data_IF_355284621917
#
_entry.id   IF_355284621917
#
_cell.length_a   1.000
_cell.length_b   1.000
_cell.length_c   1.000
_cell.angle_alpha   90.00
_cell.angle_beta   90.00
_cell.angle_gamma   90.00
#
_symmetry.space_group_name_H-M   'P 1'
#
loop_
_entity.id
_entity.type
_entity.pdbx_description
1 polymer ?
#
# COMPACT_ATOMS: atom_id res chain seq x y z
N UNK A 1 8.68 -0.83 7.80
CA UNK A 1 10.06 -0.82 7.04
C UNK A 1 10.71 -2.00 6.47
N UNK A 2 11.22 -2.90 7.62
CA UNK A 2 11.66 -3.51 7.15
C UNK A 2 10.19 -5.15 6.35
N UNK A 3 9.72 -5.27 6.59
CA UNK A 3 8.34 -6.03 5.95
C UNK A 3 7.86 -5.75 5.03
N UNK A 4 8.17 -4.22 4.63
CA UNK A 4 6.90 -3.47 3.56
C UNK A 4 8.80 -3.93 2.51
N UNK A 5 10.16 -4.22 3.17
CA UNK A 5 10.84 -4.02 2.20
C UNK A 5 10.93 -5.64 1.18
N UNK A 6 10.69 -6.53 2.60
CA UNK A 6 11.06 -8.00 2.18
C UNK A 6 9.87 -8.06 0.88
N UNK A 7 8.41 -7.69 1.34
CA UNK A 7 7.07 -7.87 0.43
C UNK A 7 7.59 -7.25 -1.00
N UNK A 8 8.36 -6.35 -1.19
CA UNK A 8 8.36 -5.15 -2.27
C UNK A 8 8.73 -5.87 -3.65
N UNK A 9 10.03 -7.22 -3.15
CA UNK A 9 11.00 -7.88 -3.94
C UNK A 9 10.54 -8.99 -3.85
N UNK A 10 9.70 -9.28 -2.98
CA UNK A 10 9.28 -11.11 -2.87
C UNK A 10 8.71 -11.39 -4.17
N UNK A 11 7.66 -10.61 -4.82
CA UNK A 11 7.19 -11.00 -6.15
C UNK A 11 8.47 -11.58 -7.28
N UNK A 12 8.98 -10.30 -7.45
CA UNK A 12 10.03 -10.51 -8.53
C UNK A 12 11.20 -11.81 -8.25
N UNK A 13 11.14 -12.04 -6.84
CA UNK A 13 11.88 -13.69 -6.10
C UNK A 13 11.17 -14.86 -6.81
N UNK A 14 9.94 -14.91 -6.35
CA UNK A 14 9.21 -15.97 -6.66
C UNK A 14 9.35 -16.08 -7.99
N UNK A 15 8.81 -14.96 -8.70
CA UNK A 15 8.59 -15.43 -10.45
C UNK A 15 10.22 -15.77 -11.02
N UNK A 16 11.28 -15.31 -10.63
CA UNK A 16 12.30 -15.21 -11.16
C UNK A 16 12.80 -17.15 -10.81
N UNK A 17 12.57 -17.67 -9.64
CA UNK A 17 13.06 -18.84 -8.97
C UNK A 17 11.99 -19.76 -10.02
N UNK A 18 10.47 -19.30 -10.20
CA UNK A 18 9.78 -19.93 -11.50
C UNK A 18 10.29 -19.97 -12.62
N UNK A 19 10.74 -19.17 -12.97
CA UNK A 19 11.54 -19.64 -14.24
C UNK A 19 12.60 -20.25 -14.48
N UNK A 20 13.75 -19.74 -13.32
CA UNK A 20 14.81 -21.11 -13.26
C UNK A 20 14.69 -22.23 -13.06
N UNK A 21 13.45 -22.43 -12.22
CA UNK A 21 13.55 -24.41 -11.74
C UNK A 21 12.74 -25.05 -12.58
N UNK A 22 11.48 -23.48 -13.69
CA UNK A 22 10.92 -24.06 -14.40
C UNK A 22 12.15 -24.36 -15.44
N UNK A 23 12.76 -24.07 -16.00
CA UNK A 23 13.89 -24.33 -16.16
C UNK A 23 14.42 -25.83 -16.45
N UNK A 24 14.73 -26.13 -15.25
CA UNK A 24 15.76 -27.20 -15.21
C UNK A 24 16.37 -26.66 -13.79
N UNK A 25 16.84 -25.95 -13.45
CA UNK A 25 17.73 -25.09 -12.75
C UNK A 25 17.19 -25.75 -11.28
N UNK A 26 18.16 -26.02 -10.66
CA UNK A 26 18.08 -26.95 -9.01
C UNK A 26 17.82 -25.44 -8.17
N UNK A 27 17.08 -25.89 -7.23
CA UNK A 27 17.24 -24.80 -5.82
C UNK A 27 18.13 -24.30 -5.72
N UNK A 28 19.20 -24.90 -5.52
CA UNK A 28 20.91 -24.22 -5.05
C UNK A 28 20.99 -23.02 -5.58
N UNK A 29 20.77 -23.57 -7.51
CA UNK A 29 21.12 -22.46 -8.48
C UNK A 29 20.53 -21.66 -8.44
N UNK A 30 19.01 -21.29 -8.49
CA UNK A 30 18.02 -20.44 -8.66
C UNK A 30 18.45 -19.65 -7.05
N UNK A 31 18.69 -20.07 -5.84
CA UNK A 31 19.37 -18.90 -4.15
C UNK A 31 20.66 -18.65 -4.88
N UNK A 32 21.48 -19.27 -5.44
CA UNK A 32 22.77 -18.65 -5.84
C UNK A 32 22.59 -17.45 -7.17
N UNK A 33 21.29 -17.56 -7.82
CA UNK A 33 21.16 -16.43 -8.70
C UNK A 33 20.86 -15.46 -7.87
N UNK A 34 19.26 -15.48 -6.84
CA UNK A 34 19.33 -14.29 -7.18
C UNK A 34 19.83 -13.98 -5.76
N UNK A 35 20.71 -14.59 -4.90
CA UNK A 35 22.13 -13.83 -4.15
C UNK A 35 23.26 -13.40 -4.60
N UNK A 36 23.37 -13.02 -5.79
CA UNK A 36 24.04 -12.45 -6.88
C UNK A 36 23.59 -10.99 -6.77
N UNK A 37 22.32 -10.82 -6.29
CA UNK A 37 21.88 -9.01 -5.92
C UNK A 37 20.46 -9.07 -7.34
N UNK A 38 19.82 -7.78 -6.56
CA UNK A 38 18.97 -7.27 -7.17
C UNK A 38 17.53 -7.27 -6.85
N UNK A 39 17.13 -8.15 -5.35
CA UNK A 39 15.93 -8.43 -5.08
C UNK A 39 16.53 -7.83 -3.21
N UNK A 40 16.85 -6.70 -2.93
CA UNK A 40 17.24 -6.15 -2.23
C UNK A 40 17.61 -6.51 -0.84
N UNK A 41 16.81 -6.97 0.57
CA UNK A 41 16.99 -8.01 1.68
C UNK A 41 17.40 -9.25 1.56
N UNK A 42 16.21 -9.94 0.49
CA UNK A 42 16.38 -11.43 0.33
C UNK A 42 17.74 -11.11 -0.30
N UNK A 43 18.16 -10.75 -0.92
CA UNK A 43 19.29 -10.90 -2.17
C UNK A 43 20.71 -11.02 -1.14
N UNK A 44 20.65 -10.33 0.17
CA UNK A 44 21.70 -10.64 1.24
C UNK A 44 21.28 -11.43 2.29
N UNK A 45 20.65 -11.72 2.36
CA UNK A 45 19.98 -13.73 2.98
C UNK A 45 20.36 -14.75 2.32
N UNK A 46 20.02 -14.68 1.26
CA UNK A 46 20.61 -15.91 0.19
C UNK A 46 21.37 -16.10 0.37
N UNK A 47 22.19 -14.52 0.13
CA UNK A 47 23.98 -14.77 0.10
C UNK A 47 24.84 -15.30 1.07
N UNK A 48 23.88 -15.19 1.92
CA UNK A 48 24.81 -15.26 3.63
C UNK A 48 23.97 -16.86 3.69
N UNK A 49 23.06 -17.38 3.32
CA UNK A 49 22.44 -19.22 3.36
C UNK A 49 23.89 -19.97 2.37
N UNK A 50 23.78 -19.08 0.88
CA UNK A 50 24.71 -19.71 0.31
C UNK A 50 26.13 -19.73 0.61
N UNK A 51 26.77 -18.94 1.02
CA UNK A 51 27.98 -18.37 1.59
C UNK A 51 28.40 -19.55 3.19
N UNK A 52 27.26 -19.71 4.09
CA UNK A 52 27.16 -20.81 5.11
C UNK A 52 26.90 -22.08 4.64
N UNK A 53 25.91 -22.94 3.13
CA UNK A 53 26.00 -24.03 3.12
C UNK A 53 27.48 -24.42 2.06
N UNK A 54 28.05 -23.37 1.13
CA UNK A 54 29.53 -23.88 0.61
C UNK A 54 30.51 -24.10 1.79
N UNK A 55 30.20 -23.50 3.57
CA UNK A 55 30.95 -23.55 4.22
C UNK A 55 31.05 -25.01 5.15
N UNK A 56 29.97 -25.68 4.46
CA UNK A 56 29.33 -27.25 5.16
C UNK A 56 28.18 -27.15 5.93
N UNK A 57 27.57 -26.35 5.92
CA UNK A 57 26.24 -26.16 6.80
C UNK A 57 24.81 -26.60 5.98
N UNK A 58 24.02 -27.30 6.55
CA UNK A 58 23.01 -27.85 6.23
C UNK A 58 22.30 -26.40 5.47
N UNK A 59 21.78 -26.52 4.41
CA UNK A 59 20.76 -25.75 3.70
C UNK A 59 19.47 -25.25 4.34
N UNK A 60 18.82 -26.42 4.51
CA UNK A 60 17.58 -26.44 5.31
C UNK A 60 17.74 -25.61 7.06
N UNK A 61 19.12 -25.93 7.71
CA UNK A 61 18.85 -25.30 8.35
C UNK A 61 19.34 -23.62 8.77
N UNK A 62 19.97 -23.34 7.57
CA UNK A 62 20.59 -22.25 7.34
C UNK A 62 18.89 -21.41 6.30
N UNK A 63 18.39 -21.82 5.97
CA UNK A 63 16.59 -21.14 5.66
C UNK A 63 16.08 -21.01 6.88
N UNK A 64 15.60 -22.04 7.69
CA UNK A 64 15.22 -22.30 8.91
C UNK A 64 15.37 -20.82 10.06
N UNK A 65 17.32 -20.80 9.55
CA UNK A 65 17.53 -19.44 10.62
C UNK A 65 16.62 -18.47 9.94
N UNK A 66 16.56 -17.97 8.88
CA UNK A 66 16.26 -16.76 7.79
C UNK A 66 14.57 -16.30 8.52
N UNK A 67 13.95 -17.75 8.30
CA UNK A 67 12.96 -18.17 8.10
C UNK A 67 12.48 -17.47 9.78
N UNK A 68 12.78 -17.57 10.42
CA UNK A 68 12.57 -17.05 11.97
C UNK A 68 13.13 -15.19 12.02
N UNK A 69 13.57 -15.36 11.46
CA UNK A 69 13.84 -13.80 11.66
C UNK A 69 13.16 -13.14 10.64
N UNK A 70 12.60 -13.41 9.16
CA UNK A 70 12.01 -12.97 8.61
C UNK A 70 10.42 -12.33 9.08
N UNK A 71 10.38 -10.88 8.87
CA UNK A 71 8.74 -10.43 8.77
C UNK A 71 7.68 -10.71 8.42
N UNK A 72 7.50 -10.50 6.61
CA UNK A 72 6.90 -10.69 6.40
C UNK A 72 6.22 -12.48 5.71
N UNK A 73 5.04 -12.82 6.34
CA UNK A 73 4.30 -13.48 6.26
C UNK A 73 4.33 -14.49 4.94
N UNK A 74 4.43 -13.44 4.00
CA UNK A 74 4.44 -14.27 2.30
C UNK A 74 6.03 -14.42 2.46
N UNK A 75 7.14 -13.96 2.53
CA UNK A 75 8.32 -14.45 3.28
C UNK A 75 8.92 -15.64 3.59
N UNK A 76 8.33 -15.84 4.92
CA UNK A 76 7.99 -16.96 5.70
C UNK A 76 7.69 -17.87 4.52
N UNK A 77 6.28 -17.72 4.01
CA UNK A 77 5.72 -19.29 3.30
C UNK A 77 6.81 -19.55 2.10
N UNK A 78 6.90 -18.48 1.59
CA UNK A 78 8.36 -19.07 0.38
C UNK A 78 9.43 -19.96 1.01
N UNK A 79 9.89 -19.35 2.39
CA UNK A 79 11.08 -19.89 2.85
C UNK A 79 10.73 -21.14 3.44
N UNK A 80 9.38 -21.71 3.67
CA UNK A 80 8.80 -22.56 4.36
C UNK A 80 8.61 -23.75 2.75
N UNK A 81 8.25 -23.22 1.78
CA UNK A 81 7.90 -23.97 0.26
C UNK A 81 9.07 -24.82 0.29
N UNK A 82 10.51 -23.96 -0.13
CA UNK A 82 11.70 -24.15 -0.30
C UNK A 82 12.43 -25.44 0.32
N UNK A 83 12.26 -24.98 1.86
CA UNK A 83 12.56 -26.39 3.04
C UNK A 83 11.54 -27.13 2.69
N UNK A 84 9.99 -27.53 2.66
CA UNK A 84 9.57 -28.29 2.12
C UNK A 84 10.25 -29.42 0.55
N UNK A 85 10.60 -28.68 -0.18
CA UNK A 85 10.97 -28.95 -1.09
C UNK A 85 12.20 -29.84 -1.07
N UNK A 86 13.32 -29.49 -0.09
CA UNK A 86 14.78 -30.03 -0.08
C UNK A 86 14.16 -31.49 0.84
N UNK A 87 12.97 -31.53 1.82
CA UNK A 87 12.92 -32.85 2.77
C UNK A 87 12.13 -33.28 1.89
N UNK A 88 10.91 -33.01 1.41
CA UNK A 88 9.88 -33.95 0.83
C UNK A 88 10.03 -34.46 -0.67
N UNK A 89 11.00 -33.72 -1.31
CA UNK A 89 11.47 -33.62 -2.76
C UNK A 89 9.96 -33.68 -3.86
N UNK A 90 9.52 -32.68 -3.37
CA UNK A 90 8.24 -32.41 -3.44
C UNK A 90 8.35 -31.19 -5.14
N UNK A 91 7.23 -30.62 -5.78
CA UNK A 91 7.19 -30.25 -7.00
C UNK A 91 7.12 -28.96 -6.39
N UNK A 92 8.21 -28.32 -6.18
CA UNK A 92 8.47 -26.83 -6.04
C UNK A 92 7.86 -26.04 -7.15
N UNK A 93 7.83 -26.09 -8.60
CA UNK A 93 7.71 -25.18 -9.26
C UNK A 93 5.85 -24.76 -9.40
N UNK A 94 4.95 -25.52 -8.79
CA UNK A 94 3.35 -25.32 -9.51
C UNK A 94 3.27 -24.74 -7.86
N UNK A 95 4.20 -25.29 -6.53
CA UNK A 95 3.82 -24.55 -5.81
C UNK A 95 4.59 -23.28 -5.68
N UNK A 96 5.41 -22.69 -6.43
CA UNK A 96 5.81 -20.89 -6.42
C UNK A 96 5.44 -20.09 -7.83
N UNK A 97 4.30 -21.18 -8.71
CA UNK A 97 3.36 -20.25 -9.75
C UNK A 97 1.79 -20.21 -8.39
N UNK A 98 1.56 -21.16 -7.89
CA UNK A 98 0.36 -20.87 -7.01
C UNK A 98 0.64 -19.42 -6.26
N UNK A 99 1.76 -19.50 -5.45
CA UNK A 99 2.14 -18.59 -4.18
C UNK A 99 2.54 -17.03 -5.00
N UNK A 100 2.99 -17.48 -6.48
CA UNK A 100 3.57 -16.35 -7.37
C UNK A 100 2.00 -15.35 -7.47
N UNK A 101 1.17 -16.15 -8.03
CA UNK A 101 -0.23 -15.81 -8.43
C UNK A 101 -0.89 -14.86 -7.26
N UNK A 102 -1.14 -15.44 -5.75
CA UNK A 102 -1.33 -14.87 -5.14
C UNK A 102 -0.98 -13.91 -4.76
N UNK A 103 0.50 -13.22 -4.67
CA UNK A 103 1.18 -12.17 -4.29
C UNK A 103 1.12 -10.97 -5.18
N UNK A 104 0.73 -11.54 -6.63
CA UNK A 104 0.30 -10.81 -7.69
C UNK A 104 -1.22 -10.25 -7.62
N UNK A 105 -1.85 -11.24 -7.45
CA UNK A 105 -3.73 -10.59 -6.86
C UNK A 105 -3.77 -9.64 -5.84
N UNK A 106 -2.95 -9.92 -4.40
CA UNK A 106 -2.71 -9.29 -3.45
C UNK A 106 -2.53 -7.60 -3.79
N UNK A 107 -1.21 -7.50 -4.50
CA UNK A 107 -0.64 -6.04 -5.28
C UNK A 107 -1.40 -5.58 -6.44
N UNK A 108 -2.70 -6.93 -7.34
CA UNK A 108 -3.43 -5.93 -8.33
C UNK A 108 -4.62 -5.31 -7.29
N UNK A 109 -4.75 -5.86 -5.98
CA UNK A 109 -5.73 -5.57 -5.14
C UNK A 109 -5.17 -4.36 -4.53
N UNK A 110 -4.53 -4.08 -4.11
CA UNK A 110 -3.93 -2.78 -3.43
C UNK A 110 -3.51 -1.80 -4.45
N UNK A 111 -3.18 -1.90 -5.53
CA UNK A 111 -3.47 -0.77 -6.51
C UNK A 111 -4.71 -0.45 -6.81
N UNK A 112 -6.10 -1.47 -6.98
CA UNK A 112 -7.07 -0.90 -7.06
C UNK A 112 -7.66 -0.14 -6.26
N UNK A 113 -7.73 -0.41 -4.96
CA UNK A 113 -8.03 0.01 -3.57
C UNK A 113 -7.72 1.45 -3.76
N UNK A 114 -6.13 1.67 -4.11
CA UNK A 114 -5.33 2.97 -4.17
C UNK A 114 -6.08 3.74 -4.58
N UNK A 115 -6.28 3.04 -6.06
CA UNK A 115 -7.05 3.75 -7.17
C UNK A 115 -8.43 4.59 -7.21
N UNK A 116 -8.97 3.40 -6.43
CA UNK A 116 -10.58 3.91 -5.97
C UNK A 116 -10.03 5.09 -4.66
N UNK A 117 -9.46 5.04 -4.06
CA UNK A 117 -9.70 6.11 -3.00
C UNK A 117 -9.16 6.98 -3.57
N UNK A 118 -8.36 7.00 -4.30
CA UNK A 118 -8.14 8.66 -4.77
C UNK A 118 -9.12 8.85 -6.05
N UNK A 119 -9.43 8.50 -6.61
CA UNK A 119 -10.67 8.77 -7.45
C UNK A 119 -11.74 9.34 -6.69
N UNK A 120 -11.85 9.11 -5.60
CA UNK A 120 -13.35 9.68 -4.78
C UNK A 120 -12.65 11.16 -4.24
N UNK A 121 -11.18 11.38 -4.21
CA UNK A 121 -10.89 12.60 -3.75
C UNK A 121 -11.00 13.54 -4.20
N UNK A 122 -11.03 13.82 -5.69
CA UNK A 122 -11.79 15.22 -6.75
C UNK A 122 -12.90 15.30 -6.16
N UNK A 123 -14.09 13.85 -6.52
CA UNK A 123 -15.42 14.27 -6.06
C UNK A 123 -15.51 15.03 -4.94
N UNK A 124 -15.14 14.88 -4.05
CA UNK A 124 -14.91 14.80 -2.41
C UNK A 124 -14.26 16.44 -2.25
N UNK A 125 -13.20 17.07 -2.98
CA UNK A 125 -13.08 18.12 -2.94
C UNK A 125 -13.88 19.46 -3.87
N UNK A 126 -13.82 18.93 -5.05
CA UNK A 126 -15.42 19.45 -6.01
C UNK A 126 -16.20 19.94 -5.30
N UNK A 127 -17.05 18.66 -4.09
CA UNK A 127 -18.18 18.95 -3.61
C UNK A 127 -17.71 20.08 -2.12
N UNK A 128 -16.87 19.93 -2.13
CA UNK A 128 -16.88 20.70 -0.42
C UNK A 128 -16.41 22.12 -1.33
N UNK A 129 -15.40 22.06 -1.95
CA UNK A 129 -15.09 23.65 -2.81
C UNK A 129 -15.73 24.67 -3.37
N UNK A 130 -17.13 23.84 -4.52
CA UNK A 130 -17.60 24.67 -4.94
C UNK A 130 -19.22 24.62 -4.10
N UNK A 131 -19.69 23.67 -3.67
CA UNK A 131 -20.90 23.93 -3.30
C UNK A 131 -21.13 24.64 -1.97
N UNK A 132 -20.07 24.04 -1.10
CA UNK A 132 -19.84 24.90 0.35
C UNK A 132 -20.25 26.93 0.15
N UNK A 133 -18.81 27.26 -0.66
CA UNK A 133 -18.69 28.69 -0.89
C UNK A 133 -20.03 28.87 -1.62
N UNK A 134 -21.07 28.23 -2.28
CA UNK A 134 -22.00 28.92 -3.10
C UNK A 134 -23.41 29.13 -2.06
N UNK A 135 -23.43 28.26 -0.96
CA UNK A 135 -24.08 28.00 -0.04
C UNK A 135 -23.86 29.17 0.57
N UNK A 136 -22.75 29.40 1.61
CA UNK A 136 -22.69 30.61 2.26
C UNK A 136 -22.44 31.80 2.07
N UNK A 137 -22.59 31.97 0.09
CA UNK A 137 -22.75 33.35 0.31
C UNK A 137 -24.21 33.58 -0.31
N UNK A 138 -25.16 32.34 -0.91
CA UNK A 138 -26.61 32.41 -0.66
C UNK A 138 -26.90 32.83 0.72
N UNK A 139 -26.53 32.12 1.41
CA UNK A 139 -26.39 32.93 3.40
C UNK A 139 -26.11 34.39 3.55
N UNK A 140 -24.94 34.56 2.75
CA UNK A 140 -24.57 36.32 3.15
C UNK A 140 -25.58 36.67 2.76
N UNK A 141 -26.09 36.66 1.21
CA UNK A 141 -27.25 37.63 0.62
C UNK A 141 -28.77 37.70 0.96
N UNK A 142 -29.08 36.73 1.82
CA UNK A 142 -30.40 36.20 2.20
C UNK A 142 -30.59 37.96 3.68
N UNK A 143 -30.58 38.05 3.94
CA UNK A 143 -30.52 39.59 4.80
C UNK A 143 -30.94 40.63 3.87
N UNK A 144 -30.34 40.95 3.02
CA UNK A 144 -30.28 42.03 2.11
C UNK A 144 -31.58 41.77 0.98
N UNK A 145 -31.71 40.49 0.60
CA UNK A 145 -33.10 40.12 -0.17
C UNK A 145 -34.29 40.45 0.76
N UNK A 146 -33.86 40.38 1.89
CA UNK A 146 -35.28 40.30 2.45
C UNK A 146 -35.54 41.50 3.59
N UNK A 147 -34.72 42.03 3.59
CA UNK A 147 -34.55 43.80 3.72
C UNK A 147 -36.37 44.30 4.08
N UNK A 148 -37.48 43.99 3.12
CA UNK A 148 -38.13 44.57 3.20
C UNK A 148 -39.32 43.52 3.97
N UNK A 149 -39.09 42.63 4.44
CA UNK A 149 -39.69 41.26 4.83
C UNK A 149 -39.68 41.26 6.81
N UNK A 150 -38.74 41.81 6.80
CA UNK A 150 -38.45 41.78 8.34
C UNK A 150 -39.46 41.88 9.30
N UNK A 151 -40.82 42.36 9.26
CA UNK A 151 -41.36 42.79 9.61
C UNK A 151 -42.53 41.20 10.04
N UNK A 152 -42.28 40.23 9.11
CA UNK A 152 -43.26 39.33 9.16
C UNK A 152 -42.51 37.89 9.86
N UNK A 153 -40.93 37.98 9.51
CA UNK A 153 -40.36 36.58 10.20
C UNK A 153 -39.02 37.07 11.11
N UNK A 154 -38.91 36.48 12.27
CA UNK A 154 -37.89 36.99 12.73
C UNK A 154 -36.34 36.40 12.15
N UNK A 155 -35.38 37.19 11.89
CA UNK A 155 -34.33 37.47 11.25
C UNK A 155 -33.10 37.16 12.07
N UNK A 156 -32.42 36.02 11.70
CA UNK A 156 -31.43 36.66 12.57
C UNK A 156 -29.89 37.63 12.22
N UNK A 157 -29.61 37.95 13.61
CA UNK A 157 -28.54 39.75 13.52
C UNK A 157 -27.79 39.06 12.24
N UNK A 158 -27.47 40.58 11.45
CA UNK A 158 -26.39 40.14 10.32
C UNK A 158 -25.34 40.17 10.53
N UNK A 159 -25.11 40.29 12.17
CA UNK A 159 -23.11 39.87 12.61
C UNK A 159 -22.98 38.56 12.87
N UNK A 160 -24.14 37.81 13.70
CA UNK A 160 -24.57 36.51 13.03
C UNK A 160 -24.08 35.68 12.20
N UNK A 161 -24.93 36.68 10.81
CA UNK A 161 -24.64 35.61 9.38
C UNK A 161 -23.11 35.80 9.36
N UNK A 162 -22.65 36.84 9.45
CA UNK A 162 -21.38 37.06 9.42
C UNK A 162 -20.43 36.43 9.64
N UNK A 163 -20.25 36.00 11.28
CA UNK A 163 -19.57 34.76 11.97
C UNK A 163 -19.77 33.66 11.26
N UNK A 164 -21.23 32.98 11.26
CA UNK A 164 -21.42 31.50 10.38
C UNK A 164 -20.77 32.08 9.51
N UNK A 165 -20.91 32.88 7.99
CA UNK A 165 -20.55 32.75 7.24
C UNK A 165 -18.58 32.73 6.94
N UNK A 166 -18.01 33.52 7.48
CA UNK A 166 -16.71 33.95 8.01
C UNK A 166 -15.80 32.38 8.56
N UNK A 167 -16.61 31.79 9.58
CA UNK A 167 -16.39 30.68 10.07
C UNK A 167 -16.80 29.42 9.42
N UNK A 168 -17.72 29.37 8.55
CA UNK A 168 -17.83 28.24 7.41
C UNK A 168 -16.69 28.21 6.34
N UNK A 169 -16.57 29.44 5.73
CA UNK A 169 -15.51 29.50 4.86
C UNK A 169 -14.13 29.06 5.45
N UNK A 170 -13.81 29.36 6.58
CA UNK A 170 -12.50 28.98 7.34
C UNK A 170 -12.36 27.22 7.32
N UNK A 171 -13.95 27.34 7.84
CA UNK A 171 -13.86 25.25 8.14
C UNK A 171 -13.65 24.80 6.58
N UNK A 172 -14.34 25.07 5.69
CA UNK A 172 -14.18 24.78 4.60
C UNK A 172 -12.81 24.67 4.22
N UNK A 173 -11.99 25.77 3.89
CA UNK A 173 -10.48 25.87 3.70
C UNK A 173 -9.47 24.80 4.45
N UNK A 174 -10.08 24.40 5.65
CA UNK A 174 -9.02 23.66 7.15
C UNK A 174 -9.42 22.25 6.23
N UNK A 175 -10.71 21.42 5.93
CA UNK A 175 -11.15 20.67 5.65
C UNK A 175 -10.29 20.85 4.27
N UNK A 176 -10.25 21.27 3.02
CA UNK A 176 -9.61 21.11 2.05
C UNK A 176 -7.91 21.31 1.86
N UNK A 177 -7.64 21.47 3.39
CA UNK A 177 -5.99 21.72 3.39
C UNK A 177 -5.16 20.04 3.92
N UNK A 178 -6.64 19.56 4.85
CA UNK A 178 -6.76 18.64 5.92
C UNK A 178 -6.75 17.19 4.59
N UNK A 179 -7.37 16.87 3.93
CA UNK A 179 -8.01 16.67 2.24
C UNK A 179 -6.77 16.19 1.86
N UNK A 180 -6.06 17.61 1.01
CA UNK A 180 -4.67 17.53 0.44
C UNK A 180 -3.96 16.92 1.15
N UNK A 181 -3.41 17.32 2.16
CA UNK A 181 -2.34 16.78 2.77
C UNK A 181 -2.27 15.11 2.74
N UNK A 182 -3.41 14.59 3.58
CA UNK A 182 -3.98 13.57 3.46
C UNK A 182 -3.88 12.94 2.27
N UNK A 183 -3.85 13.16 0.93
CA UNK A 183 -3.87 12.81 -0.75
C UNK A 183 -2.37 12.96 -0.90
N UNK A 184 -1.02 13.76 -0.12
CA UNK A 184 0.06 14.20 -1.07
C UNK A 184 1.12 13.10 0.51
N UNK A 185 0.63 12.33 1.24
CA UNK A 185 1.05 11.48 2.20
C UNK A 185 0.77 10.11 2.15
N UNK A 186 0.02 10.14 1.28
CA UNK A 186 -0.58 8.48 0.90
C UNK A 186 0.35 8.01 -0.05
N UNK A 187 1.49 7.14 1.01
CA UNK A 187 2.24 6.04 0.07
C UNK A 187 1.54 4.45 -0.28
N UNK A 188 1.09 4.43 -1.64
CA UNK A 188 0.61 2.83 -1.86
C UNK A 188 1.84 1.85 -1.45
N UNK A 189 2.84 2.44 -0.77
CA UNK A 189 3.39 1.12 -0.44
C UNK A 189 3.15 -0.80 -1.10
N UNK A 190 4.13 -0.22 -2.67
CA UNK A 190 4.27 -0.81 -3.91
C UNK A 190 5.84 -1.10 -3.97
#
# INVERSE_FOLDING_TARGET
>A
MAEQDEDRELLYVIRTMEVLMGSGIGLEGALTSIARGGYGCISSDFAKVMKNAQAGKALVDELRRIQKKAKSSAYKRLLNTMIENIISNTDIVKTLTNQGGREEEKRSEKVEKYIEELGGLPETLLSIGMISPIILAILAITPQMMAGAGDIMPMPDPDTITVVVNGGLFATVVIMALIGSKAHFKDPGL
#
